data_IF_885079802307
#
_entry.id   IF_885079802307
#
_cell.length_a   1.000
_cell.length_b   1.000
_cell.length_c   1.000
_cell.angle_alpha   90.00
_cell.angle_beta   90.00
_cell.angle_gamma   90.00
#
_symmetry.space_group_name_H-M   'P 1'
#
loop_
_entity.id
_entity.type
_entity.pdbx_description
1 polymer ?
#
# COMPACT_ATOMS: atom_id res chain seq x y z
N UNK A 1 -9.69 -31.38 -8.97
CA UNK A 1 -9.26 -31.14 -7.52
C UNK A 1 -8.42 -31.96 -7.26
N UNK A 2 -7.22 -32.33 -7.12
CA UNK A 2 -6.40 -33.22 -6.53
C UNK A 2 -5.68 -32.26 -5.59
N UNK A 3 -5.87 -32.22 -4.07
CA UNK A 3 -5.65 -31.65 -3.48
C UNK A 3 -5.08 -32.35 -2.32
N UNK A 4 -3.74 -32.17 -2.36
CA UNK A 4 -2.78 -33.82 -1.71
C UNK A 4 -3.68 -33.51 -0.22
N UNK A 5 -4.11 -34.22 0.40
CA UNK A 5 -4.90 -34.35 1.75
C UNK A 5 -3.24 -34.18 2.64
N UNK A 6 -3.44 -33.22 3.67
CA UNK A 6 -2.37 -33.39 4.42
C UNK A 6 -2.46 -34.31 5.69
N UNK A 7 -2.09 -34.93 6.03
CA UNK A 7 -2.39 -36.70 6.64
C UNK A 7 -0.72 -36.62 7.56
N UNK A 8 -0.17 -35.86 7.58
CA UNK A 8 0.93 -35.47 8.58
C UNK A 8 1.25 -34.52 9.19
N UNK A 9 2.44 -35.00 9.96
CA UNK A 9 3.31 -33.44 10.46
C UNK A 9 3.72 -32.76 9.53
N UNK A 10 3.54 -31.45 9.17
CA UNK A 10 4.28 -30.05 8.51
C UNK A 10 5.42 -30.03 8.41
N UNK A 11 6.27 -30.70 7.91
CA UNK A 11 8.07 -30.12 8.13
C UNK A 11 8.37 -28.87 8.44
N UNK A 12 8.12 -27.43 8.71
CA UNK A 12 8.50 -26.27 8.88
C UNK A 12 9.71 -26.00 8.94
N UNK A 13 10.15 -25.47 7.73
CA UNK A 13 11.59 -24.47 8.21
C UNK A 13 11.27 -23.22 7.76
N UNK A 14 12.17 -22.70 9.20
CA UNK A 14 12.11 -21.49 9.44
C UNK A 14 12.64 -20.50 8.31
N UNK A 15 12.02 -19.33 7.59
CA UNK A 15 12.53 -18.39 6.44
C UNK A 15 13.43 -17.06 7.25
N UNK A 16 12.70 -16.56 8.00
CA UNK A 16 12.90 -15.55 8.78
C UNK A 16 12.87 -15.56 10.89
N UNK A 17 13.72 -15.98 11.46
CA UNK A 17 13.51 -16.53 12.70
C UNK A 17 14.02 -15.39 13.92
N UNK A 18 14.73 -13.97 13.46
CA UNK A 18 14.67 -12.78 14.57
C UNK A 18 13.56 -12.45 13.81
N UNK A 19 13.19 -11.38 14.93
CA UNK A 19 12.66 -10.34 15.02
C UNK A 19 12.57 -8.65 15.15
N UNK A 20 14.08 -8.73 14.22
CA UNK A 20 14.57 -7.64 14.11
C UNK A 20 14.03 -6.49 12.49
N UNK A 21 12.74 -6.94 12.34
CA UNK A 21 12.38 -5.88 11.53
C UNK A 21 10.59 -6.49 10.99
N UNK A 22 10.02 -5.34 10.54
CA UNK A 22 8.55 -6.07 10.17
C UNK A 22 9.09 -7.06 8.65
N UNK A 23 7.99 -7.89 8.64
CA UNK A 23 8.25 -9.14 7.23
C UNK A 23 6.46 -9.41 7.35
N UNK A 24 5.85 -8.89 6.18
CA UNK A 24 4.45 -9.02 6.03
C UNK A 24 4.74 -9.65 4.81
N UNK A 25 3.93 -11.03 4.67
CA UNK A 25 3.64 -11.64 3.11
C UNK A 25 2.77 -10.76 2.57
N UNK A 26 2.68 -10.81 1.19
CA UNK A 26 2.04 -10.05 0.22
C UNK A 26 0.83 -11.10 -0.53
N UNK A 27 1.68 -12.12 -1.47
CA UNK A 27 1.51 -12.84 -1.95
C UNK A 27 2.97 -13.92 -3.08
N UNK A 28 2.23 -15.07 -3.65
CA UNK A 28 3.01 -15.46 -4.47
C UNK A 28 3.09 -16.09 -5.95
N UNK A 29 3.89 -16.29 -6.40
CA UNK A 29 3.66 -16.42 -7.83
C UNK A 29 4.21 -18.29 -8.03
N UNK A 30 4.05 -19.36 -6.87
CA UNK A 30 4.53 -20.63 -7.02
C UNK A 30 6.09 -20.59 -6.05
N UNK A 31 7.18 -20.44 -6.07
CA UNK A 31 8.09 -20.80 -5.02
C UNK A 31 8.71 -19.08 -4.83
N UNK A 32 7.85 -17.82 -5.76
CA UNK A 32 8.54 -16.79 -5.94
C UNK A 32 7.58 -15.93 -4.63
N UNK A 33 8.35 -15.37 -3.50
CA UNK A 33 7.15 -14.99 -2.71
C UNK A 33 7.33 -13.68 -2.49
N UNK A 34 6.12 -12.67 -2.21
CA UNK A 34 6.26 -11.32 -2.36
C UNK A 34 6.41 -10.87 -0.84
N UNK A 35 6.89 -9.82 -0.13
CA UNK A 35 7.47 -9.99 1.59
C UNK A 35 7.55 -8.24 1.26
N UNK A 36 6.91 -7.19 2.17
CA UNK A 36 7.08 -6.07 2.60
C UNK A 36 7.86 -6.26 3.66
N UNK A 37 8.73 -5.53 3.59
CA UNK A 37 9.46 -5.22 4.65
C UNK A 37 10.77 -4.02 5.18
N UNK A 38 10.67 -3.53 6.07
CA UNK A 38 11.69 -2.55 6.74
C UNK A 38 12.84 -3.32 7.31
N UNK A 39 13.11 -3.81 6.45
CA UNK A 39 15.24 -4.50 6.59
C UNK A 39 15.94 -3.75 6.12
N UNK A 40 16.56 -3.27 6.57
CA UNK A 40 17.42 -1.64 6.14
C UNK A 40 16.66 -1.27 5.14
N UNK A 41 15.24 -0.92 5.33
CA UNK A 41 14.89 0.20 4.39
C UNK A 41 13.78 0.65 5.47
N UNK A 42 14.13 2.08 6.61
CA UNK A 42 13.04 2.86 7.15
C UNK A 42 12.00 2.79 6.53
N UNK A 43 11.56 2.99 5.27
CA UNK A 43 10.48 3.56 4.28
C UNK A 43 9.92 2.55 3.70
N UNK A 44 10.41 1.25 4.19
CA UNK A 44 9.58 -0.21 3.58
C UNK A 44 10.46 -0.04 1.60
N UNK A 45 10.47 -1.56 1.85
CA UNK A 45 10.36 -2.01 0.27
C UNK A 45 9.94 -3.49 0.42
N UNK A 46 9.49 -3.42 -1.22
CA UNK A 46 9.06 -4.76 -1.37
C UNK A 46 9.97 -5.89 -1.91
N UNK A 47 10.71 -7.38 -1.44
CA UNK A 47 11.15 -8.08 -2.09
C UNK A 47 11.13 -8.98 -2.28
N UNK A 48 11.47 -9.79 -3.04
CA UNK A 48 11.16 -11.00 -3.82
C UNK A 48 12.27 -12.10 -3.16
N UNK A 49 11.63 -13.06 -2.52
CA UNK A 49 12.09 -14.49 -2.14
C UNK A 49 11.75 -15.68 -2.94
N UNK A 50 12.60 -16.64 -3.48
CA UNK A 50 12.22 -17.79 -3.87
C UNK A 50 12.89 -18.75 -2.87
N UNK A 51 11.63 -19.53 -2.49
CA UNK A 51 11.74 -20.66 -1.13
C UNK A 51 12.48 -21.91 -1.66
N UNK A 52 12.61 -22.06 -2.58
CA UNK A 52 13.23 -23.17 -3.56
C UNK A 52 14.46 -23.05 -3.46
N UNK A 53 15.12 -21.93 -3.88
CA UNK A 53 16.78 -21.66 -3.92
C UNK A 53 17.04 -21.34 -2.50
N UNK A 54 17.93 -21.93 -2.12
CA UNK A 54 18.64 -21.78 -0.86
C UNK A 54 19.34 -20.60 -0.81
N UNK A 55 20.28 -20.23 -1.90
CA UNK A 55 20.17 -18.83 -2.08
C UNK A 55 19.64 -17.70 -2.15
N UNK A 56 18.57 -18.00 -2.43
CA UNK A 56 17.64 -16.65 -2.39
C UNK A 56 17.00 -16.57 -0.93
N UNK A 57 17.35 -17.14 -0.10
CA UNK A 57 16.63 -17.43 1.58
C UNK A 57 18.10 -16.35 2.05
N UNK A 58 18.78 -16.17 1.52
CA UNK A 58 20.13 -15.42 2.17
C UNK A 58 19.82 -13.86 2.16
N UNK A 59 19.94 -13.18 3.19
CA UNK A 59 19.19 -12.03 3.67
C UNK A 59 20.34 -10.63 2.64
N UNK A 60 21.36 -11.06 2.29
CA UNK A 60 22.34 -10.50 1.10
C UNK A 60 21.99 -10.70 -0.07
N UNK A 61 21.31 -11.68 -0.45
CA UNK A 61 20.19 -11.87 -2.06
C UNK A 61 19.02 -11.41 -2.27
N UNK A 62 18.39 -10.91 -0.94
CA UNK A 62 16.81 -10.58 -1.25
C UNK A 62 16.69 -9.25 -2.33
N UNK A 63 16.16 -9.50 -3.29
CA UNK A 63 16.03 -8.63 -5.11
C UNK A 63 14.82 -7.55 -4.52
N UNK A 64 15.00 -6.20 -4.75
CA UNK A 64 14.19 -4.94 -4.52
C UNK A 64 13.17 -5.47 -5.77
N UNK A 65 11.75 -5.64 -5.54
CA UNK A 65 10.72 -5.52 -6.33
C UNK A 65 10.43 -4.12 -6.22
N UNK A 66 10.43 -3.56 -5.49
CA UNK A 66 10.00 -2.22 -5.18
C UNK A 66 11.15 -1.72 -4.07
N UNK A 67 12.17 -1.26 -4.78
CA UNK A 67 13.31 -0.14 -3.43
C UNK A 67 12.19 0.78 -2.48
N UNK A 68 13.00 1.44 -1.38
CA UNK A 68 12.76 1.86 -0.39
C UNK A 68 12.54 3.34 -1.21
N UNK A 69 12.03 3.91 -1.16
CA UNK A 69 11.69 5.34 -1.68
C UNK A 69 12.14 6.59 -0.54
N UNK A 70 12.81 7.30 -1.29
CA UNK A 70 13.43 8.61 -0.54
C UNK A 70 12.50 9.15 0.74
N UNK A 71 11.69 9.56 0.47
CA UNK A 71 10.96 10.73 1.10
C UNK A 71 9.31 10.31 1.17
N UNK A 72 9.05 8.75 1.22
CA UNK A 72 7.74 8.54 1.07
C UNK A 72 7.62 6.94 1.65
N UNK A 73 6.60 6.73 2.86
CA UNK A 73 6.96 5.13 3.46
C UNK A 73 5.79 4.47 2.87
N UNK A 74 6.29 3.24 2.37
CA UNK A 74 5.61 2.39 1.48
C UNK A 74 4.45 1.57 2.52
N UNK A 75 3.56 2.00 2.73
CA UNK A 75 2.96 2.09 4.07
C UNK A 75 2.02 0.19 3.60
N UNK A 76 0.96 0.21 2.98
CA UNK A 76 0.71 -1.24 2.50
C UNK A 76 0.62 -1.57 0.63
N UNK A 77 0.69 -2.51 0.46
CA UNK A 77 0.33 -3.16 -1.10
C UNK A 77 -0.80 -3.95 -0.99
N UNK A 78 -1.12 -4.40 -2.65
CA UNK A 78 -2.20 -5.28 -2.65
C UNK A 78 -1.85 -5.51 -4.22
N UNK A 79 -2.03 -6.94 -4.35
CA UNK A 79 -1.25 -7.44 -5.55
C UNK A 79 -2.95 -8.06 -6.37
N UNK A 80 -3.22 -7.71 -7.76
CA UNK A 80 -4.60 -7.78 -7.83
C UNK A 80 -4.54 -8.20 -9.36
N UNK A 81 -5.29 -8.41 -10.07
CA UNK A 81 -5.73 -8.75 -11.43
C UNK A 81 -4.61 -9.32 -12.05
N UNK A 82 -3.87 -11.21 -11.47
CA UNK A 82 -2.50 -11.30 -11.66
C UNK A 82 -1.15 -10.59 -11.86
N UNK A 83 -0.92 -9.21 -12.68
CA UNK A 83 0.29 -8.27 -12.74
C UNK A 83 0.25 -7.26 -11.96
N UNK A 84 -0.85 -6.76 -11.30
CA UNK A 84 -1.05 -5.34 -10.97
C UNK A 84 -0.65 -5.38 -9.11
N UNK A 85 0.31 -4.06 -9.01
CA UNK A 85 0.29 -3.95 -7.97
C UNK A 85 -0.23 -2.21 -7.12
N UNK A 86 -1.19 -2.58 -6.33
CA UNK A 86 -1.57 -1.34 -6.10
C UNK A 86 -1.20 -0.99 -4.70
N UNK A 87 0.20 0.55 -4.83
CA UNK A 87 0.71 0.81 -3.94
C UNK A 87 0.21 1.66 -2.90
N UNK A 88 0.10 1.67 -1.72
CA UNK A 88 -0.14 2.68 -0.65
C UNK A 88 1.13 3.53 0.32
N UNK A 89 1.46 5.18 -0.72
CA UNK A 89 2.55 5.81 -0.28
C UNK A 89 1.80 6.59 0.74
N UNK A 90 2.46 6.71 1.86
CA UNK A 90 2.32 8.30 2.87
C UNK A 90 3.88 9.41 2.83
N UNK A 91 3.29 10.50 1.83
CA UNK A 91 4.03 11.62 2.03
C UNK A 91 3.63 12.59 2.99
N UNK A 92 4.45 13.54 3.79
CA UNK A 92 4.19 14.41 4.79
C UNK A 92 2.43 13.97 5.80
N UNK A 93 2.39 13.10 5.86
CA UNK A 93 0.98 12.35 6.63
C UNK A 93 -0.27 12.49 5.84
N UNK A 94 -0.22 12.51 4.35
CA UNK A 94 -1.32 12.24 3.27
C UNK A 94 -1.21 10.57 2.08
N UNK A 95 -1.91 10.23 1.96
CA UNK A 95 -1.93 8.72 0.92
C UNK A 95 -1.97 9.58 -0.39
N UNK A 96 -0.94 8.57 -0.93
CA UNK A 96 -0.81 8.60 -2.13
C UNK A 96 -1.05 7.09 -2.61
N UNK A 97 -1.51 7.02 -3.80
CA UNK A 97 -1.84 5.76 -4.23
C UNK A 97 -1.01 5.74 -5.53
N UNK A 98 -0.13 4.53 -6.13
CA UNK A 98 0.52 4.34 -7.46
C UNK A 98 0.05 2.95 -7.77
N UNK A 99 -0.09 2.53 -9.15
CA UNK A 99 -0.30 0.82 -9.70
C UNK A 99 0.98 0.52 -10.42
N UNK A 100 1.69 -0.50 -10.20
CA UNK A 100 2.54 -0.62 -10.89
C UNK A 100 2.43 -1.96 -11.13
N UNK A 101 3.46 -2.82 -11.87
CA UNK A 101 3.85 -4.10 -12.77
C UNK A 101 4.53 -5.12 -11.53
N UNK A 102 3.95 -6.14 -11.31
CA UNK A 102 3.98 -7.40 -10.69
C UNK A 102 5.76 -7.72 -11.26
N UNK A 103 5.78 -7.75 -12.68
CA UNK A 103 6.81 -8.82 -13.07
C UNK A 103 8.17 -8.31 -12.47
N UNK A 104 8.42 -6.70 -13.01
CA UNK A 104 9.55 -5.69 -13.01
C UNK A 104 9.51 -4.60 -12.07
N UNK A 105 8.41 -4.41 -11.49
CA UNK A 105 7.99 -2.97 -10.67
C UNK A 105 7.79 -2.26 -10.91
N UNK A 106 7.69 -1.77 -12.13
CA UNK A 106 8.02 -0.47 -12.90
C UNK A 106 6.71 0.22 -12.85
N UNK A 107 6.57 1.51 -12.49
CA UNK A 107 5.35 2.34 -12.61
C UNK A 107 4.50 2.31 -13.43
N UNK A 108 2.94 1.85 -13.62
CA UNK A 108 2.32 1.97 -14.49
C UNK A 108 1.91 3.23 -14.48
N UNK A 109 0.65 3.38 -13.34
CA UNK A 109 -0.02 4.91 -13.19
C UNK A 109 0.38 5.89 -11.75
N UNK A 110 0.65 6.66 -11.48
CA UNK A 110 0.34 7.49 -10.36
C UNK A 110 -1.65 8.20 -10.57
N UNK A 111 -2.06 7.53 -9.40
CA UNK A 111 -3.19 7.73 -9.05
C UNK A 111 -3.70 9.01 -8.70
N UNK A 112 -4.61 9.53 -9.16
CA UNK A 112 -4.84 11.59 -9.17
C UNK A 112 -6.24 11.26 -8.14
N UNK A 113 -5.53 10.55 -6.79
CA UNK A 113 -6.67 10.78 -5.67
C UNK A 113 -7.07 12.04 -5.02
N UNK A 114 -8.04 12.10 -3.98
CA UNK A 114 -8.09 13.47 -2.98
C UNK A 114 -6.85 13.46 -2.24
N UNK A 115 -6.43 14.37 -1.95
CA UNK A 115 -5.97 14.57 -0.32
C UNK A 115 -6.85 13.76 0.49
N UNK A 116 -5.75 13.01 1.54
CA UNK A 116 -6.33 12.30 2.83
C UNK A 116 -5.80 10.98 3.13
N UNK A 117 -6.59 10.49 3.63
CA UNK A 117 -6.14 9.05 4.43
C UNK A 117 -6.51 8.00 3.48
N UNK A 118 -5.73 6.96 3.05
CA UNK A 118 -6.73 5.66 2.26
C UNK A 118 -6.36 4.84 3.57
N UNK A 119 -7.79 4.27 4.23
CA UNK A 119 -8.29 3.62 5.30
C UNK A 119 -8.17 2.13 4.96
N UNK A 120 -8.51 1.41 3.68
CA UNK A 120 -8.17 0.29 3.07
C UNK A 120 -8.28 0.15 1.77
N UNK A 121 -7.48 -1.07 1.19
CA UNK A 121 -7.40 -1.44 -0.57
C UNK A 121 -8.14 -2.58 -0.26
N UNK A 122 -9.27 -3.39 -1.20
CA UNK A 122 -9.77 -4.35 -1.74
C UNK A 122 -9.16 -4.56 -3.11
N UNK A 123 -9.07 -5.99 -3.59
CA UNK A 123 -9.15 -7.15 -4.68
C UNK A 123 -8.63 -8.31 -4.96
N UNK A 124 -8.93 -9.09 -5.30
CA UNK A 124 -8.41 -10.37 -5.51
C UNK A 124 -7.20 -10.16 -6.03
N UNK A 125 -6.29 -11.38 -5.64
CA UNK A 125 -5.04 -11.40 -6.62
C UNK A 125 -5.69 -12.07 -8.14
N UNK A 126 -6.63 -12.94 -8.28
CA UNK A 126 -7.54 -13.10 -9.21
C UNK A 126 -8.19 -12.68 -9.80
N UNK A 127 -8.33 -12.90 -11.07
CA UNK A 127 -9.84 -12.87 -11.66
C UNK A 127 -10.52 -11.66 -10.96
N UNK A 128 -10.15 -10.56 -10.27
CA UNK A 128 -10.96 -8.98 -9.87
C UNK A 128 -10.27 -8.06 -10.80
N UNK A 129 -11.13 -7.77 -11.78
CA UNK A 129 -10.82 -6.51 -12.79
C UNK A 129 -11.10 -5.39 -12.12
N UNK A 130 -10.86 -5.52 -10.67
CA UNK A 130 -11.65 -4.44 -10.51
C UNK A 130 -10.86 -4.09 -9.03
N UNK A 131 -10.24 -2.83 -8.81
CA UNK A 131 -10.27 -2.48 -7.21
C UNK A 131 -10.78 -1.35 -6.75
N UNK A 132 -11.04 -1.75 -5.02
CA UNK A 132 -11.63 -0.30 -4.50
C UNK A 132 -10.90 -0.01 -3.20
N UNK A 133 -11.50 1.04 -2.67
CA UNK A 133 -10.33 1.46 -1.58
C UNK A 133 -11.39 2.69 -1.33
N UNK A 134 -10.94 2.96 0.00
CA UNK A 134 -11.44 4.04 0.82
C UNK A 134 -10.68 5.13 0.92
N UNK A 135 -11.19 6.42 0.55
CA UNK A 135 -10.44 7.69 1.27
C UNK A 135 -10.98 8.51 1.72
N UNK A 136 -10.57 8.68 3.34
CA UNK A 136 -11.15 9.89 3.72
C UNK A 136 -10.07 10.61 3.88
N UNK A 137 -10.84 12.32 4.46
CA UNK A 137 -10.75 13.46 4.92
C UNK A 137 -10.91 14.53 6.08
N UNK A 138 -10.26 15.25 6.35
CA UNK A 138 -11.25 16.01 7.42
C UNK A 138 -12.75 16.43 7.16
N UNK A 139 -12.41 17.39 5.73
CA UNK A 139 -14.06 17.92 5.33
C UNK A 139 -14.74 17.23 4.33
N UNK A 140 -14.01 15.87 3.86
CA UNK A 140 -14.97 15.22 2.90
C UNK A 140 -15.33 13.72 3.62
N UNK A 141 -16.51 13.36 3.93
CA UNK A 141 -17.14 11.79 4.31
C UNK A 141 -15.83 10.68 3.63
N UNK A 142 -15.59 9.67 4.73
CA UNK A 142 -15.48 8.24 3.68
C UNK A 142 -16.14 7.83 2.35
N UNK A 143 -15.28 7.91 1.13
CA UNK A 143 -16.01 7.53 0.03
C UNK A 143 -14.65 6.51 -0.70
N UNK A 144 -15.65 5.58 -1.20
CA UNK A 144 -15.36 4.01 -1.39
C UNK A 144 -15.03 4.91 -3.15
N UNK A 145 -13.99 4.43 -3.68
CA UNK A 145 -13.56 4.78 -5.21
C UNK A 145 -13.52 3.27 -5.97
N UNK A 146 -13.60 3.37 -6.96
CA UNK A 146 -12.94 2.04 -7.52
C UNK A 146 -12.60 2.79 -8.93
N UNK A 147 -11.38 1.99 -9.34
CA UNK A 147 -10.54 1.88 -10.25
C UNK A 147 -11.06 -0.17 -11.59
N UNK A 148 -11.09 0.01 -12.50
CA UNK A 148 -11.31 -0.63 -13.19
C UNK A 148 -10.16 -1.15 -14.15
N UNK A 149 -9.05 -2.35 -13.95
CA UNK A 149 -7.70 -2.69 -14.47
C UNK A 149 -8.17 -2.94 -16.03
N UNK A 150 -9.02 -2.72 -16.29
CA UNK A 150 -9.45 -3.31 -18.06
C UNK A 150 -9.31 -1.89 -18.68
N UNK A 151 -9.40 -0.75 -18.33
CA UNK A 151 -9.72 0.19 -18.28
C UNK A 151 -8.05 0.75 -18.53
N UNK A 152 -7.98 1.86 -20.29
CA UNK A 152 -6.84 1.91 -20.54
C UNK A 152 -6.37 3.78 -19.74
N UNK A 153 -6.87 4.43 -19.00
CA UNK A 153 -6.88 5.21 -18.23
C UNK A 153 -6.18 4.71 -16.58
N UNK A 154 -7.08 3.66 -16.35
CA UNK A 154 -6.86 3.47 -14.99
C UNK A 154 -7.11 4.43 -13.91
N UNK A 155 -8.25 5.04 -14.09
CA UNK A 155 -8.47 6.28 -13.43
C UNK A 155 -9.74 5.84 -12.01
N UNK A 156 -9.39 6.50 -11.29
CA UNK A 156 -9.99 6.07 -9.87
C UNK A 156 -11.47 6.85 -10.15
N UNK A 157 -12.59 6.00 -10.16
CA UNK A 157 -14.17 6.87 -9.85
C UNK A 157 -14.70 6.29 -9.05
N UNK A 158 -15.64 7.67 -8.16
CA UNK A 158 -16.27 7.41 -7.12
C UNK A 158 -17.40 6.59 -7.21
N UNK A 159 -17.32 5.45 -6.46
CA UNK A 159 -18.33 4.43 -6.40
C UNK A 159 -19.52 4.60 -5.50
N UNK A 160 -19.35 4.86 -4.09
CA UNK A 160 -19.91 5.45 -3.16
C UNK A 160 -19.24 6.66 -2.28
N UNK A 161 -20.40 7.32 -2.02
CA UNK A 161 -19.67 8.34 -1.07
C UNK A 161 -21.23 8.66 -0.44
N UNK A 162 -21.10 9.21 0.58
CA UNK A 162 -22.80 9.65 1.81
C UNK A 162 -21.94 11.20 2.94
N UNK A 163 -22.63 12.07 2.05
CA UNK A 163 -22.93 13.04 3.20
C UNK A 163 -23.51 13.19 4.49
N UNK A 164 -22.39 13.70 5.56
CA UNK A 164 -23.72 14.01 6.57
C UNK A 164 -25.08 14.96 6.06
N UNK A 165 -26.01 14.47 6.86
CA UNK A 165 -27.12 15.89 6.96
C UNK A 165 -26.57 16.94 7.31
N UNK A 166 -27.12 18.41 6.83
CA UNK A 166 -26.39 19.49 7.32
C UNK A 166 -25.19 19.46 7.37
N UNK A 167 -24.41 19.19 7.23
CA UNK A 167 -22.65 19.74 7.05
C UNK A 167 -22.55 20.33 5.71
N UNK A 168 -21.59 21.62 6.18
CA UNK A 168 -21.09 22.37 4.59
C UNK A 168 -19.96 22.49 5.29
N UNK A 169 -19.09 21.85 3.96
CA UNK A 169 -17.76 21.96 4.37
C UNK A 169 -17.13 22.97 3.96
N UNK A 170 -18.02 23.89 3.12
CA UNK A 170 -17.18 25.05 2.71
C UNK A 170 -16.83 26.14 4.15
N UNK A 171 -17.37 25.91 4.85
CA UNK A 171 -17.36 26.55 6.19
C UNK A 171 -16.36 26.28 7.30
N UNK A 172 -15.43 25.10 6.31
CA UNK A 172 -14.10 25.18 7.44
C UNK A 172 -13.60 24.95 6.48
N UNK A 173 -12.06 24.99 6.85
CA UNK A 173 -10.71 24.42 6.15
C UNK A 173 -9.82 24.32 7.04
N UNK A 174 -8.95 23.03 6.75
CA UNK A 174 -7.74 22.41 6.88
C UNK A 174 -6.61 23.03 6.30
N UNK A 175 -5.59 23.29 7.19
CA UNK A 175 -4.35 24.05 6.73
C UNK A 175 -3.46 22.64 7.20
N UNK A 176 -2.34 22.50 6.29
CA UNK A 176 -1.35 21.44 6.81
C UNK A 176 0.16 23.08 6.74
N UNK A 177 0.36 22.59 8.29
CA UNK A 177 1.70 23.67 8.20
C UNK A 177 2.96 22.92 9.35
N UNK A 178 4.43 22.75 8.98
CA UNK A 178 5.13 22.27 9.78
C UNK A 178 5.60 23.28 10.62
N UNK A 179 5.76 22.79 11.84
CA UNK A 179 5.96 22.89 13.17
C UNK A 179 7.15 22.89 13.67
N UNK A 180 8.02 23.88 13.81
CA UNK A 180 9.71 23.80 14.11
C UNK A 180 9.91 23.40 15.59
N UNK A 181 10.47 22.32 15.94
CA UNK A 181 10.13 21.47 17.49
C UNK A 181 11.63 21.74 17.90
N UNK A 182 11.72 21.86 19.30
CA UNK A 182 13.20 22.24 19.84
C UNK A 182 14.11 21.92 19.28
N UNK A 183 14.69 21.07 18.66
CA UNK A 183 15.67 20.36 18.15
C UNK A 183 16.22 20.94 16.26
N UNK A 184 15.29 21.62 16.10
CA UNK A 184 14.60 21.74 14.66
C UNK A 184 14.50 20.79 13.37
N UNK A 185 13.90 19.91 14.00
CA UNK A 185 12.97 19.14 13.41
C UNK A 185 11.90 19.69 12.92
N UNK A 186 11.22 19.62 12.12
CA UNK A 186 10.09 19.83 11.44
C UNK A 186 9.00 19.13 11.43
N UNK A 187 8.06 19.38 12.34
CA UNK A 187 6.60 18.37 12.56
C UNK A 187 5.21 18.93 11.90
N UNK A 188 4.92 17.92 11.00
CA UNK A 188 3.67 18.15 10.31
C UNK A 188 2.50 17.87 11.11
N UNK A 189 1.56 19.04 10.87
CA UNK A 189 0.54 19.41 11.75
C UNK A 189 -0.98 19.55 10.47
N UNK A 190 -2.04 19.16 10.83
CA UNK A 190 -3.39 19.09 10.23
C UNK A 190 -4.10 20.36 11.35
N UNK A 191 -4.72 21.09 10.67
CA UNK A 191 -5.32 22.03 11.77
C UNK A 191 -6.35 22.31 11.04
N UNK A 192 -7.85 21.70 11.59
CA UNK A 192 -9.26 21.99 10.89
C UNK A 192 -9.48 22.94 11.62
N UNK A 193 -10.22 23.69 11.08
CA UNK A 193 -10.98 24.89 11.38
C UNK A 193 -11.80 25.83 10.93
N UNK A 194 -13.33 26.48 11.67
CA UNK A 194 -14.26 27.04 10.96
C UNK A 194 -13.04 28.17 10.17
N UNK A 195 -14.01 28.35 9.14
CA UNK A 195 -13.32 29.53 8.45
C UNK A 195 -14.21 31.09 9.34
N UNK A 196 -12.76 32.16 9.63
CA UNK A 196 -13.08 33.26 9.93
C UNK A 196 -13.71 34.02 9.13
#
# INVERSE_FOLDING_TARGET
DNRTEIDGKLLLQPIISAFDANYEYISNDGPIHYILTNRNASNYRLIKVNLTDSDSLRESKWEDLIPEHSDEVLRSLRIVNDNFIICHYIRDVKSRLEIRNLTDGTLIKMLNTPIGSVEWITGQRKNDSQVFFSITSFLTPTSIYRIKLNDLNLEPTIYRQSWPKNFNAKQFITKHVFYKSKDGTKIPLFIAHKKV
#
